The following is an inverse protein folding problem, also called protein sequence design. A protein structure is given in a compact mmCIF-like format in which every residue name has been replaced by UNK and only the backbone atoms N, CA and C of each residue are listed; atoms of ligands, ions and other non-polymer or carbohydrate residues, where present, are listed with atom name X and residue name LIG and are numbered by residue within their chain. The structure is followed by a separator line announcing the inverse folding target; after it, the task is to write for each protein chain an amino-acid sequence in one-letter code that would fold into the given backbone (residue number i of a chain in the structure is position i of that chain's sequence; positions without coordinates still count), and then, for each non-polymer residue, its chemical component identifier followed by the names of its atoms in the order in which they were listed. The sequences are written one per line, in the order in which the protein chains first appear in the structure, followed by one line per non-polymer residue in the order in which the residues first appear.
data_IF_642493908817
#
_entry.id   IF_642493908817
#
_cell.length_a   1.000
_cell.length_b   1.000
_cell.length_c   1.000
_cell.angle_alpha   90.00
_cell.angle_beta   90.00
_cell.angle_gamma   90.00
#
_symmetry.space_group_name_H-M   'P 1'
#
loop_
_entity.id
_entity.type
_entity.pdbx_description
1 polymer ?
#
# COMPACT_ATOMS: atom_id res chain seq x y z
N UNK A 1 -37.90 -29.29 78.05
CA UNK A 1 -38.33 -28.10 76.82
C UNK A 1 -37.39 -28.12 76.27
N UNK A 2 -37.03 -28.22 75.05
CA UNK A 2 -35.91 -28.09 74.09
C UNK A 2 -36.00 -26.82 73.09
N UNK A 3 -35.23 -25.84 73.31
CA UNK A 3 -35.23 -24.94 72.51
C UNK A 3 -35.24 -25.03 71.17
N UNK A 4 -36.14 -23.93 69.96
CA UNK A 4 -36.14 -24.07 68.57
C UNK A 4 -34.43 -24.58 68.52
N UNK A 5 -34.33 -24.86 67.55
CA UNK A 5 -32.93 -24.61 66.16
C UNK A 5 -32.89 -23.30 65.93
N UNK A 6 -31.49 -22.80 66.31
CA UNK A 6 -31.39 -21.13 65.48
C UNK A 6 -30.03 -21.47 64.40
N UNK A 7 -30.77 -21.21 63.26
CA UNK A 7 -30.58 -21.21 61.86
C UNK A 7 -29.42 -20.00 61.70
N UNK A 8 -28.15 -20.29 61.39
CA UNK A 8 -26.95 -19.37 61.05
C UNK A 8 -26.87 -18.91 60.26
N UNK A 9 -27.46 -18.10 59.31
CA UNK A 9 -27.46 -18.05 57.63
C UNK A 9 -25.53 -17.24 57.37
N UNK A 10 -24.63 -18.19 56.52
CA UNK A 10 -23.25 -17.65 56.89
C UNK A 10 -23.08 -16.98 55.29
N UNK A 11 -23.16 -15.68 55.14
CA UNK A 11 -23.80 -15.01 53.63
C UNK A 11 -21.57 -14.67 53.58
N UNK A 12 -21.25 -15.64 52.76
CA UNK A 12 -19.93 -15.55 52.23
C UNK A 12 -20.07 -14.23 51.05
N UNK A 13 -19.19 -13.19 51.38
CA UNK A 13 -18.87 -12.45 50.02
C UNK A 13 -17.44 -12.45 49.45
N UNK A 14 -18.32 -12.95 47.97
CA UNK A 14 -16.62 -13.36 47.10
C UNK A 14 -16.97 -12.19 46.61
N UNK A 15 -15.00 -11.70 47.01
CA UNK A 15 -14.99 -10.50 46.20
C UNK A 15 -13.83 -11.45 45.35
N UNK A 16 -14.22 -10.59 44.01
CA UNK A 16 -14.20 -11.08 42.62
C UNK A 16 -12.86 -10.04 42.26
N UNK A 17 -11.88 -10.48 42.08
CA UNK A 17 -10.56 -9.84 41.68
C UNK A 17 -10.64 -9.72 40.09
N UNK A 18 -10.93 -8.60 39.70
CA UNK A 18 -10.92 -8.61 38.63
C UNK A 18 -9.70 -8.34 38.15
N UNK A 19 -8.69 -9.28 37.80
CA UNK A 19 -7.17 -9.16 37.28
C UNK A 19 -7.42 -8.19 35.98
N UNK A 20 -7.22 -7.06 35.67
CA UNK A 20 -7.43 -6.36 34.19
C UNK A 20 -6.07 -6.95 33.24
N UNK A 21 -6.93 -7.94 32.32
CA UNK A 21 -5.98 -8.14 31.78
C UNK A 21 -5.86 -7.25 30.75
N UNK A 22 -4.42 -6.98 30.73
CA UNK A 22 -3.87 -6.32 29.49
C UNK A 22 -3.48 -6.73 28.04
N UNK A 23 -5.31 -6.96 27.34
CA UNK A 23 -5.39 -7.06 25.89
C UNK A 23 -4.26 -6.44 25.42
N UNK A 24 -3.31 -6.90 24.69
CA UNK A 24 -2.59 -6.41 23.18
C UNK A 24 -3.57 -5.03 22.67
N UNK A 25 -2.65 -4.28 22.69
CA UNK A 25 -2.92 -3.43 21.40
C UNK A 25 -3.75 -4.21 20.26
N UNK A 26 -4.71 -3.51 19.29
CA UNK A 26 -5.29 -4.02 18.71
C UNK A 26 -4.40 -4.66 17.19
N UNK A 27 -3.92 -5.33 16.66
CA UNK A 27 -3.40 -5.36 15.07
C UNK A 27 -3.99 -4.45 14.28
N UNK A 28 -3.16 -4.29 13.04
CA UNK A 28 -3.52 -3.98 12.20
C UNK A 28 -5.04 -4.85 11.02
N UNK A 29 -5.79 -4.62 10.42
CA UNK A 29 -6.26 -5.58 9.55
C UNK A 29 -5.91 -4.97 8.11
N UNK A 30 -6.20 -5.87 7.21
CA UNK A 30 -5.84 -6.30 6.01
C UNK A 30 -6.93 -5.63 5.26
N UNK A 31 -6.32 -3.87 4.94
CA UNK A 31 -7.13 -3.25 3.68
C UNK A 31 -6.60 -2.70 2.98
N UNK A 32 -7.15 -1.68 1.99
CA UNK A 32 -6.44 -1.48 1.00
C UNK A 32 -5.66 -0.14 0.70
N UNK A 33 -5.31 0.12 2.60
CA UNK A 33 -4.96 1.81 2.30
C UNK A 33 -3.48 1.40 2.78
N UNK A 34 -2.67 2.60 2.89
CA UNK A 34 -1.38 2.45 3.47
C UNK A 34 -1.36 3.18 4.84
N UNK A 35 -0.02 3.34 5.29
CA UNK A 35 -0.08 4.36 6.70
C UNK A 35 0.99 5.21 6.41
N UNK A 36 0.91 6.05 6.89
CA UNK A 36 1.84 7.41 7.09
C UNK A 36 1.60 7.77 8.21
N UNK A 37 3.00 8.39 8.67
CA UNK A 37 3.34 9.33 9.75
C UNK A 37 3.71 10.53 9.67
N UNK A 38 3.05 11.91 10.03
CA UNK A 38 3.37 13.43 9.95
C UNK A 38 3.95 13.77 11.11
N UNK A 39 5.25 13.44 11.61
CA UNK A 39 6.00 14.15 12.37
C UNK A 39 5.66 12.93 13.76
N UNK A 40 4.16 13.02 13.80
CA UNK A 40 3.87 12.25 15.01
C UNK A 40 2.91 11.19 15.31
N UNK A 41 2.07 12.04 14.16
CA UNK A 41 0.57 11.79 13.94
C UNK A 41 0.45 10.36 13.14
N UNK A 42 -0.43 9.61 13.21
CA UNK A 42 -0.33 8.54 12.29
C UNK A 42 -2.11 9.02 11.39
N UNK A 43 -1.92 8.50 10.40
CA UNK A 43 -2.55 8.60 9.22
C UNK A 43 -3.00 7.11 8.35
N UNK A 44 -4.24 7.22 7.90
CA UNK A 44 -4.71 5.89 7.02
C UNK A 44 -4.98 6.43 5.39
N UNK A 45 -4.44 6.56 4.74
CA UNK A 45 -3.84 7.12 3.30
C UNK A 45 -4.36 6.12 2.01
N UNK A 46 -5.85 6.43 1.60
CA UNK A 46 -6.49 5.67 0.20
C UNK A 46 -5.14 5.74 -0.82
N UNK A 47 -4.25 4.81 -1.17
CA UNK A 47 -3.63 5.09 -1.99
C UNK A 47 -3.77 5.45 -3.66
N UNK A 48 -5.36 5.62 -4.24
CA UNK A 48 -5.61 5.80 -4.95
C UNK A 48 -6.05 7.25 -5.35
N UNK A 49 -7.00 7.46 -4.26
CA UNK A 49 -7.61 8.73 -4.45
C UNK A 49 -6.43 9.63 -3.82
N UNK A 50 -5.54 9.28 -2.32
CA UNK A 50 -5.20 10.76 -1.65
C UNK A 50 -5.59 10.75 -0.81
N UNK A 51 -6.84 10.44 -0.62
CA UNK A 51 -8.01 11.04 0.28
C UNK A 51 -7.53 10.05 1.64
N UNK A 52 -7.50 10.44 3.17
CA UNK A 52 -6.68 10.40 4.29
C UNK A 52 -7.53 10.60 5.34
N UNK A 53 -7.50 9.42 6.62
CA UNK A 53 -8.12 9.95 7.76
C UNK A 53 -6.62 9.70 9.18
N UNK A 54 -7.32 10.73 9.96
CA UNK A 54 -6.64 10.54 11.31
C UNK A 54 -6.74 9.25 12.46
N UNK A 55 -5.82 8.46 12.29
CA UNK A 55 -5.70 7.29 13.03
C UNK A 55 -5.78 7.67 14.56
N UNK A 56 -4.51 8.66 14.49
CA UNK A 56 -4.08 8.86 15.79
C UNK A 56 -3.35 9.83 16.13
N UNK A 57 -3.82 11.06 17.27
CA UNK A 57 -2.63 12.49 17.24
C UNK A 57 -1.34 12.19 17.41
N UNK A 58 -1.28 11.16 18.08
CA UNK A 58 0.15 10.93 18.60
C UNK A 58 0.25 9.39 18.61
N UNK A 59 1.64 9.01 18.52
CA UNK A 59 2.20 7.15 18.50
C UNK A 59 3.34 7.13 19.04
N UNK A 60 3.54 8.76 20.17
CA UNK A 60 4.89 8.42 20.73
C UNK A 60 4.65 10.07 21.78
N UNK A 61 5.76 10.13 22.66
CA UNK A 61 5.34 11.07 23.58
C UNK A 61 6.03 12.53 23.26
N UNK A 62 5.68 13.06 22.23
CA UNK A 62 5.79 14.17 21.23
C UNK A 62 7.23 14.32 20.34
N UNK A 63 7.48 13.31 20.24
CA UNK A 63 8.71 13.02 19.75
C UNK A 63 8.39 12.55 17.85
N UNK A 64 9.31 13.10 17.08
CA UNK A 64 8.99 12.14 16.09
C UNK A 64 9.66 10.74 15.24
N UNK A 65 8.62 10.38 14.73
CA UNK A 65 8.64 8.54 14.42
C UNK A 65 8.90 8.93 12.44
N UNK A 66 9.48 8.38 12.35
CA UNK A 66 9.97 7.82 10.84
C UNK A 66 10.92 6.24 10.91
N UNK A 67 10.67 6.11 9.53
CA UNK A 67 11.52 4.76 9.13
C UNK A 67 10.13 3.75 9.68
N UNK A 68 9.14 3.56 9.21
CA UNK A 68 7.65 3.02 9.30
C UNK A 68 7.69 1.78 8.68
N UNK A 69 7.62 0.77 9.40
CA UNK A 69 6.87 -0.69 8.00
C UNK A 69 5.99 -1.25 8.68
N UNK A 70 5.10 -1.97 7.92
CA UNK A 70 4.05 -3.34 8.63
C UNK A 70 4.75 -4.83 8.56
N UNK A 71 4.89 -4.83 9.75
CA UNK A 71 5.64 -6.73 10.14
C UNK A 71 4.40 -7.64 9.55
N UNK A 72 4.77 -8.75 8.43
CA UNK A 72 3.70 -8.87 8.38
C UNK A 72 3.25 -10.42 9.11
N UNK A 73 4.29 -10.49 9.90
CA UNK A 73 4.50 -11.83 10.91
C UNK A 73 2.85 -11.55 12.41
N UNK A 74 2.55 -10.47 12.36
CA UNK A 74 2.00 -9.91 13.41
C UNK A 74 1.26 -8.84 13.73
N UNK A 75 1.21 -8.45 12.35
CA UNK A 75 0.16 -7.49 11.75
C UNK A 75 0.07 -6.31 12.71
N UNK A 76 1.23 -5.29 12.99
CA UNK A 76 1.66 -4.37 13.69
C UNK A 76 2.49 -3.21 12.76
N UNK A 77 2.66 -2.09 12.61
CA UNK A 77 3.35 -1.14 12.59
C UNK A 77 4.59 -0.75 13.15
N UNK A 78 6.16 -1.33 12.97
CA UNK A 78 6.99 -0.90 13.52
C UNK A 78 7.91 0.78 12.96
N UNK A 79 8.19 1.13 13.99
CA UNK A 79 9.12 2.17 13.42
C UNK A 79 9.86 3.23 14.58
N UNK A 80 10.88 3.67 14.18
CA UNK A 80 11.79 4.62 14.90
C UNK A 80 11.78 6.09 15.76
N UNK A 81 11.54 6.39 16.53
CA UNK A 81 11.45 7.93 17.43
C UNK A 81 12.30 8.64 17.67
N UNK A 82 12.39 9.34 16.88
CA UNK A 82 13.62 10.70 16.29
C UNK A 82 13.39 11.58 17.67
N UNK A 83 14.64 11.87 18.29
CA UNK A 83 16.01 11.85 18.30
C UNK A 83 16.06 10.72 18.93
N UNK A 84 15.19 10.00 20.25
CA UNK A 84 15.34 9.11 21.35
C UNK A 84 16.07 7.84 20.99
N UNK A 85 15.75 7.26 19.33
CA UNK A 85 16.07 5.94 19.31
C UNK A 85 15.26 4.65 19.65
N UNK A 86 13.88 5.22 20.02
CA UNK A 86 13.59 4.05 20.12
C UNK A 86 12.79 3.47 19.02
N UNK A 87 13.13 2.04 19.40
CA UNK A 87 12.20 1.27 18.57
C UNK A 87 11.20 0.61 18.69
N UNK A 88 9.34 1.64 18.35
CA UNK A 88 8.22 1.10 18.90
C UNK A 88 7.22 0.46 18.15
N UNK A 89 6.68 -0.57 18.68
CA UNK A 89 5.53 -1.42 18.12
C UNK A 89 4.22 -0.61 18.40
N UNK A 90 3.65 -0.27 17.01
CA UNK A 90 2.32 0.69 16.82
C UNK A 90 1.04 -0.22 16.44
N UNK A 91 -0.11 -0.09 17.09
CA UNK A 91 -1.42 -0.78 17.54
C UNK A 91 -2.11 -0.17 15.86
N UNK A 92 -3.50 -0.35 15.00
CA UNK A 92 -4.27 -0.50 14.75
C UNK A 92 -5.06 1.23 14.91
N UNK A 93 -4.58 0.78 16.27
CA UNK A 93 -5.47 2.52 17.05
C UNK A 93 -4.72 3.54 16.89
N UNK A 94 -2.75 3.27 16.84
CA UNK A 94 -1.79 4.14 17.02
C UNK A 94 -0.98 4.05 18.40
N UNK A 95 -1.59 3.36 19.06
CA UNK A 95 -0.98 2.94 20.80
C UNK A 95 0.16 2.30 20.58
N UNK A 96 1.05 2.77 20.80
CA UNK A 96 2.41 2.68 20.92
C UNK A 96 3.10 1.55 21.61
N UNK A 97 4.44 0.55 21.83
CA UNK A 97 5.19 -0.04 22.93
C UNK A 97 6.03 0.07 22.34
N UNK A 98 6.76 0.31 23.65
CA UNK A 98 8.77 0.53 23.27
C UNK A 98 8.73 -0.99 23.22
N UNK A 99 9.65 -1.72 22.14
CA UNK A 99 10.43 -2.61 21.77
C UNK A 99 11.92 -2.40 22.35
N UNK A 100 12.47 -1.69 22.01
CA UNK A 100 14.33 -1.42 22.45
C UNK A 100 14.63 0.20 21.92
N UNK A 101 15.49 0.27 22.98
CA UNK A 101 16.15 1.80 23.27
C UNK A 101 17.61 0.88 22.19
N UNK A 102 17.89 1.91 21.31
CA UNK A 102 19.65 2.13 20.70
C UNK A 102 20.40 3.52 21.21
N UNK A 103 21.54 2.88 21.01
CA UNK A 103 22.41 4.11 21.25
C UNK A 103 23.03 4.82 19.90
N UNK A 104 23.22 6.00 20.45
CA UNK A 104 24.06 6.87 19.23
C UNK A 104 24.81 5.68 18.27
N UNK A 105 25.58 4.83 19.19
CA UNK A 105 27.03 4.32 18.67
C UNK A 105 26.21 3.08 17.29
N UNK A 106 25.00 2.41 18.07
CA UNK A 106 24.30 1.32 17.60
C UNK A 106 23.71 1.73 15.97
N UNK A 107 22.89 3.16 16.38
CA UNK A 107 22.06 3.70 15.25
C UNK A 107 22.29 4.50 14.59
N UNK A 108 23.20 5.67 15.10
CA UNK A 108 23.51 6.97 14.79
C UNK A 108 22.48 7.92 15.40
N UNK A 109 22.32 9.12 14.88
CA UNK A 109 21.09 10.71 15.06
C UNK A 109 19.78 10.14 14.97
N UNK A 110 19.83 9.76 13.34
CA UNK A 110 18.35 9.78 13.33
C UNK A 110 18.43 8.20 12.19
N UNK A 111 16.53 8.15 12.07
CA UNK A 111 16.19 7.26 10.55
C UNK A 111 15.57 7.79 9.93
N UNK A 112 15.17 7.54 8.84
CA UNK A 112 14.09 8.10 8.01
C UNK A 112 13.29 7.45 7.30
N UNK A 113 14.55 6.40 6.96
CA UNK A 113 13.90 5.21 5.57
C UNK A 113 13.49 3.88 6.25
N UNK A 114 12.71 3.13 6.24
CA UNK A 114 12.43 2.05 7.14
C UNK A 114 10.92 0.94 6.55
N UNK A 115 11.61 -0.06 6.52
CA UNK A 115 10.21 -1.21 6.13
C UNK A 115 10.66 -2.66 6.53
N UNK A 116 9.64 -3.51 7.16
CA UNK A 116 10.02 -5.00 7.50
C UNK A 116 10.11 -5.83 6.19
N UNK A 117 10.70 -6.76 5.71
CA UNK A 117 10.89 -7.80 4.96
C UNK A 117 9.97 -9.05 5.16
N UNK A 118 9.71 -10.15 4.58
CA UNK A 118 8.86 -10.73 4.96
C UNK A 118 9.36 -12.00 5.79
N UNK A 119 10.61 -12.10 5.87
CA UNK A 119 11.44 -12.78 6.91
C UNK A 119 11.07 -12.49 8.34
N UNK A 120 10.31 -10.94 8.43
CA UNK A 120 10.21 -10.57 9.77
C UNK A 120 11.37 -9.70 9.94
N UNK A 121 12.39 -8.97 9.35
CA UNK A 121 13.52 -8.32 9.68
C UNK A 121 13.18 -6.69 9.56
N UNK A 122 13.43 -5.65 10.52
CA UNK A 122 12.76 -4.62 10.31
C UNK A 122 14.10 -3.91 9.80
N UNK A 123 14.61 -3.26 8.43
CA UNK A 123 15.23 -2.74 7.71
C UNK A 123 15.18 -0.79 8.14
N UNK A 124 16.29 -0.40 8.45
CA UNK A 124 15.98 1.17 8.24
C UNK A 124 17.22 1.83 8.72
N UNK A 125 17.06 3.44 8.21
CA UNK A 125 18.68 3.51 7.93
C UNK A 125 18.23 5.11 7.48
N UNK A 126 19.37 5.68 7.49
CA UNK A 126 19.26 7.38 6.81
C UNK A 126 19.56 7.53 5.45
N UNK A 127 18.39 8.55 4.96
CA UNK A 127 18.95 8.73 3.62
C UNK A 127 18.84 7.46 2.73
N UNK A 128 18.90 5.97 2.82
CA UNK A 128 19.30 4.98 1.81
C UNK A 128 20.89 5.08 2.05
N UNK A 129 21.79 5.79 2.55
CA UNK A 129 23.02 5.71 2.84
C UNK A 129 23.61 4.85 4.17
N UNK A 130 22.60 4.83 5.29
CA UNK A 130 22.80 3.49 6.49
C UNK A 130 21.82 2.67 6.04
N UNK A 131 22.38 1.44 6.67
CA UNK A 131 21.08 -0.07 6.79
C UNK A 131 21.57 -0.75 8.26
N UNK A 132 20.04 -0.87 8.64
CA UNK A 132 20.44 -1.49 10.20
C UNK A 132 19.09 -2.62 9.98
N UNK A 133 19.75 -3.68 10.54
CA UNK A 133 18.71 -4.81 10.37
C UNK A 133 18.57 -5.35 11.83
N UNK A 134 17.37 -5.42 12.22
CA UNK A 134 16.11 -5.59 13.59
C UNK A 134 15.74 -7.15 13.51
N UNK A 135 15.89 -7.89 14.30
CA UNK A 135 15.24 -8.96 14.34
C UNK A 135 14.18 -9.04 14.76
N UNK A 136 12.84 -9.29 14.56
CA UNK A 136 11.71 -8.90 15.09
C UNK A 136 10.83 -10.37 14.87
N UNK A 137 11.35 -11.28 14.15
CA UNK A 137 10.94 -12.34 13.63
C UNK A 137 10.32 -13.34 14.90
N UNK A 138 10.80 -13.10 16.26
CA UNK A 138 9.73 -14.09 17.35
C UNK A 138 10.18 -13.41 18.74
N UNK A 139 8.82 -12.67 19.10
CA UNK A 139 8.96 -12.29 20.13
C UNK A 139 9.63 -13.25 20.88
N UNK A 140 10.56 -12.53 22.26
CA UNK A 140 10.56 -13.68 23.26
C UNK A 140 11.65 -14.19 23.11
N UNK A 141 12.52 -14.42 21.83
CA UNK A 141 14.08 -14.66 21.21
C UNK A 141 15.04 -13.96 22.02
N UNK A 142 16.14 -14.73 22.24
CA UNK A 142 17.61 -13.75 22.50
C UNK A 142 18.05 -12.45 21.47
N UNK A 143 17.58 -12.32 20.19
CA UNK A 143 18.01 -10.87 19.53
C UNK A 143 16.70 -10.19 19.23
N UNK A 144 15.53 -10.72 19.52
CA UNK A 144 14.77 -10.02 19.11
C UNK A 144 14.27 -8.33 19.97
N UNK A 145 14.16 -7.63 18.90
CA UNK A 145 14.59 -6.26 18.98
C UNK A 145 15.72 -5.56 18.90
N UNK A 146 16.75 -6.49 18.92
CA UNK A 146 18.13 -5.91 18.51
C UNK A 146 18.63 -5.68 17.15
N UNK A 147 19.63 -4.96 16.93
CA UNK A 147 20.43 -4.93 15.58
C UNK A 147 21.34 -5.91 15.26
N UNK A 148 20.80 -6.38 14.50
CA UNK A 148 22.01 -8.01 13.98
C UNK A 148 22.77 -7.84 13.03
N UNK A 149 22.97 -6.62 12.14
CA UNK A 149 23.41 -6.12 11.28
C UNK A 149 23.20 -4.95 10.88
N UNK A 150 24.75 -3.78 10.40
CA UNK A 150 24.38 -2.53 9.88
C UNK A 150 25.47 -2.20 9.39
N UNK A 151 25.54 -1.36 8.32
CA UNK A 151 26.61 -0.95 7.42
C UNK A 151 25.55 0.31 6.55
N UNK A 152 27.08 0.83 5.37
CA UNK A 152 26.49 2.11 4.58
C UNK A 152 26.28 1.36 3.36
N UNK A 153 25.59 2.08 2.25
CA UNK A 153 25.45 1.91 0.93
C UNK A 153 25.74 2.42 0.26
N UNK A 154 26.34 3.15 -0.95
CA UNK A 154 26.40 3.92 -1.66
C UNK A 154 24.79 4.04 -3.01
N UNK A 155 24.49 5.01 -2.76
CA UNK A 155 23.53 5.38 -3.45
C UNK A 155 23.11 5.67 -4.35
N UNK A 156 24.54 5.55 -5.44
CA UNK A 156 24.80 5.82 -6.74
C UNK A 156 24.84 7.31 -7.27
N UNK A 157 25.37 8.19 -5.86
CA UNK A 157 24.88 9.60 -5.85
C UNK A 157 23.56 10.32 -6.01
N UNK A 158 22.63 9.34 -5.56
CA UNK A 158 20.81 9.54 -5.71
C UNK A 158 20.61 9.79 -4.12
N UNK A 159 19.69 10.83 -4.04
CA UNK A 159 19.20 10.94 -3.02
C UNK A 159 17.69 9.82 -3.01
N UNK A 160 18.00 9.02 -2.09
CA UNK A 160 16.90 8.02 -1.56
C UNK A 160 16.22 8.85 -0.11
N UNK A 161 14.46 8.86 -0.36
CA UNK A 161 14.14 9.64 1.01
C UNK A 161 13.18 8.44 1.67
N UNK A 162 12.67 7.44 1.12
CA UNK A 162 12.39 6.33 1.18
C UNK A 162 12.95 4.69 0.74
N UNK A 163 12.00 3.84 1.23
CA UNK A 163 11.96 2.64 1.03
C UNK A 163 10.71 1.82 0.97
N UNK A 164 10.78 0.44 1.07
CA UNK A 164 9.30 -0.38 0.69
C UNK A 164 9.73 -1.84 0.36
N UNK A 165 9.94 -3.35 0.67
CA UNK A 165 9.51 -4.15 0.94
C UNK A 165 8.35 -4.95 -0.26
N UNK A 166 8.20 -5.40 -1.18
CA UNK A 166 7.51 -6.00 -1.79
C UNK A 166 7.89 -7.30 -2.32
N UNK A 167 6.94 -8.38 -1.46
CA UNK A 167 7.60 -9.77 -1.07
C UNK A 167 7.54 -10.33 -2.65
N UNK A 168 6.27 -10.11 -3.53
CA UNK A 168 6.34 -10.68 -5.23
C UNK A 168 7.46 -10.11 -5.93
N UNK A 169 8.44 -9.50 -5.30
CA UNK A 169 8.88 -8.88 -6.14
C UNK A 169 10.97 -8.86 -5.61
N UNK A 170 10.88 -9.68 -5.05
CA UNK A 170 12.13 -10.76 -4.15
C UNK A 170 12.63 -10.09 -2.66
N UNK A 171 13.71 -10.49 -2.53
CA UNK A 171 14.20 -9.95 -1.51
C UNK A 171 15.12 -8.72 -1.41
N UNK A 172 14.24 -7.85 -1.73
CA UNK A 172 15.00 -6.29 -1.92
C UNK A 172 13.75 -5.22 -1.37
N UNK A 173 14.66 -4.27 -0.65
CA UNK A 173 13.88 -2.57 -0.80
C UNK A 173 14.01 -1.52 -1.59
N UNK A 174 12.34 -1.34 -2.18
CA UNK A 174 12.02 -0.70 -3.57
C UNK A 174 12.21 1.03 -3.70
N UNK A 175 12.80 1.42 -4.02
CA UNK A 175 13.01 3.06 -3.19
C UNK A 175 12.56 4.34 -4.87
N UNK A 176 12.56 4.86 -4.75
CA UNK A 176 12.01 5.97 -6.27
C UNK A 176 13.18 7.29 -5.40
N UNK A 177 14.20 7.63 -6.27
CA UNK A 177 14.74 8.65 -6.00
C UNK A 177 14.73 9.77 -7.26
N UNK A 178 14.85 10.88 -6.54
CA UNK A 178 15.15 12.08 -7.49
C UNK A 178 16.47 11.82 -8.14
N UNK A 179 16.17 12.20 -9.54
CA UNK A 179 17.52 12.61 -10.25
C UNK A 179 17.75 10.89 -10.73
N UNK A 180 19.18 10.87 -11.19
CA UNK A 180 19.18 10.01 -12.73
C UNK A 180 20.48 9.87 -12.47
N UNK A 181 21.19 8.38 -12.58
CA UNK A 181 22.53 7.88 -11.82
C UNK A 181 23.63 8.25 -13.14
N UNK A 182 24.77 9.19 -12.73
CA UNK A 182 25.15 9.52 -13.41
C UNK A 182 25.82 11.09 -13.73
N UNK A 183 23.83 11.57 -12.82
CA UNK A 183 23.49 13.24 -13.10
C UNK A 183 22.52 13.62 -13.91
N UNK A 184 21.91 14.98 -13.49
CA UNK A 184 20.83 14.77 -14.32
C UNK A 184 19.63 15.09 -13.56
N UNK A 185 18.69 15.59 -14.54
CA UNK A 185 17.05 15.45 -13.83
C UNK A 185 16.53 14.49 -14.31
N UNK A 186 15.78 13.51 -13.36
CA UNK A 186 14.77 12.69 -14.02
C UNK A 186 14.54 12.16 -12.41
N UNK A 187 13.77 11.00 -12.33
CA UNK A 187 13.58 9.87 -11.55
C UNK A 187 13.88 8.58 -11.51
N UNK A 188 14.42 8.02 -10.49
CA UNK A 188 15.18 6.61 -10.83
C UNK A 188 14.40 5.79 -9.84
N UNK A 189 13.80 5.02 -10.68
CA UNK A 189 13.41 3.21 -9.48
C UNK A 189 14.16 2.52 -9.46
N UNK A 190 14.71 2.77 -8.00
CA UNK A 190 16.10 1.64 -7.42
C UNK A 190 15.44 0.83 -6.46
N UNK A 191 16.80 -0.51 -6.43
CA UNK A 191 16.35 -0.97 -5.45
C UNK A 191 17.69 -1.27 -4.46
N UNK A 192 17.43 -1.76 -3.19
CA UNK A 192 18.23 -2.02 -2.56
C UNK A 192 18.31 -4.09 -2.15
N UNK A 193 19.26 -4.43 -2.44
CA UNK A 193 20.05 -5.89 -2.38
C UNK A 193 19.68 -6.18 -0.74
N UNK A 194 18.61 -6.92 -0.09
CA UNK A 194 19.10 -7.58 1.34
C UNK A 194 20.60 -8.26 1.30
N UNK A 195 20.60 -9.19 0.36
CA UNK A 195 21.74 -10.26 -0.06
C UNK A 195 22.90 -9.23 0.33
N UNK A 196 23.31 -8.07 -1.29
CA UNK A 196 24.04 -7.83 -1.31
C UNK A 196 24.51 -6.61 -0.50
N UNK A 197 23.83 -5.68 -0.24
CA UNK A 197 24.00 -4.89 0.35
C UNK A 197 23.94 -3.27 -0.50
N UNK A 198 23.62 -3.60 -1.69
CA UNK A 198 23.97 -2.43 -2.23
C UNK A 198 22.55 -2.01 -3.10
N UNK A 199 23.09 -1.27 -3.48
CA UNK A 199 21.66 0.00 -4.30
C UNK A 199 21.90 -0.48 -6.16
N UNK A 200 20.31 -0.91 -6.62
CA UNK A 200 20.79 -0.92 -8.34
C UNK A 200 19.99 0.10 -8.84
N UNK A 201 20.20 0.56 -9.75
CA UNK A 201 19.40 1.44 -10.50
C UNK A 201 18.33 0.33 -11.53
N UNK A 202 16.91 0.41 -11.60
CA UNK A 202 16.33 -0.46 -11.79
C UNK A 202 15.77 0.25 -13.15
N UNK A 203 15.32 1.55 -13.07
CA UNK A 203 14.67 2.12 -14.22
C UNK A 203 14.77 3.42 -14.20
N UNK A 204 14.59 4.28 -15.31
CA UNK A 204 14.48 5.85 -15.45
C UNK A 204 13.39 6.46 -15.76
N UNK A 205 12.88 7.68 -15.79
CA UNK A 205 11.78 8.17 -15.99
C UNK A 205 12.55 9.66 -16.18
N UNK A 206 11.87 10.48 -16.91
CA UNK A 206 11.72 11.96 -16.83
C UNK A 206 11.18 12.44 -15.56
N UNK A 207 11.27 13.81 -15.26
CA UNK A 207 11.12 14.23 -14.30
C UNK A 207 9.47 14.59 -13.93
N UNK A 208 8.87 12.87 -12.94
CA UNK A 208 7.12 12.96 -13.00
C UNK A 208 7.01 14.09 -11.97
N UNK A 209 7.53 14.41 -10.77
CA UNK A 209 7.21 15.68 -10.02
C UNK A 209 8.46 16.18 -9.38
N UNK A 210 8.83 17.21 -8.78
CA UNK A 210 9.70 18.06 -8.19
C UNK A 210 9.54 17.55 -7.04
N UNK A 211 10.93 17.54 -6.30
CA UNK A 211 10.41 17.15 -4.96
C UNK A 211 11.41 15.57 -5.00
N UNK A 212 11.70 15.00 -3.86
CA UNK A 212 11.76 13.45 -3.20
C UNK A 212 9.91 13.00 -2.69
N UNK A 213 10.07 11.70 -2.43
CA UNK A 213 9.33 10.59 -2.45
C UNK A 213 9.62 10.20 -1.00
N UNK A 214 8.95 10.61 -0.41
CA UNK A 214 8.95 10.31 1.54
C UNK A 214 8.09 9.73 1.86
N UNK A 215 6.80 9.12 1.20
CA UNK A 215 6.55 7.63 1.75
C UNK A 215 6.81 6.76 0.74
N UNK A 216 6.74 5.44 0.77
CA UNK A 216 6.53 4.57 -0.16
C UNK A 216 5.46 3.21 0.69
N UNK A 217 4.87 2.94 -0.68
CA UNK A 217 3.88 1.97 -0.57
C UNK A 217 4.30 0.68 -0.83
N UNK A 218 4.02 -0.87 -0.47
CA UNK A 218 4.22 -1.67 -1.93
C UNK A 218 3.21 -2.35 -1.57
N UNK A 219 2.37 -2.90 -2.68
CA UNK A 219 1.35 -4.03 -3.30
C UNK A 219 1.97 -5.28 -3.73
N UNK A 220 1.66 -6.42 -2.83
CA UNK A 220 2.47 -8.40 -3.23
C UNK A 220 1.77 -7.94 -5.00
N UNK A 221 1.75 -7.45 -5.45
CA UNK A 221 1.28 -7.42 -7.30
C UNK A 221 2.74 -6.84 -7.98
N UNK A 222 3.51 -6.31 -7.18
CA UNK A 222 4.67 -5.34 -7.94
C UNK A 222 4.33 -3.99 -8.03
N UNK A 223 3.15 -3.48 -7.19
CA UNK A 223 2.84 -1.72 -7.83
C UNK A 223 3.26 -1.30 -6.01
N UNK A 224 4.53 -0.62 -6.61
CA UNK A 224 5.15 0.75 -5.56
C UNK A 224 4.16 2.09 -5.53
N UNK A 225 3.57 2.76 -4.76
CA UNK A 225 2.90 4.44 -4.59
C UNK A 225 4.34 4.79 -3.89
N UNK A 226 4.71 6.21 -4.37
CA UNK A 226 5.44 6.74 -4.46
C UNK A 226 4.94 8.18 -3.59
N UNK A 227 4.96 8.69 -3.39
CA UNK A 227 4.58 9.93 -2.57
C UNK A 227 5.38 11.25 -2.17
N UNK A 228 5.21 12.22 -2.95
CA UNK A 228 5.93 12.78 -3.56
C UNK A 228 5.80 14.35 -2.51
N UNK A 229 7.44 14.31 -1.63
CA UNK A 229 6.95 15.05 -0.73
C UNK A 229 6.67 17.77 -1.22
N UNK A 230 6.49 17.60 -2.11
CA UNK A 230 6.87 18.61 -2.50
C UNK A 230 5.57 19.18 -2.95
N UNK A 231 5.33 18.35 -3.54
CA UNK A 231 3.35 18.49 -4.76
C UNK A 231 2.42 17.35 -3.91
N UNK A 232 2.74 16.84 -3.45
CA UNK A 232 1.48 15.71 -2.82
C UNK A 232 1.15 15.04 -3.54
N UNK A 233 1.48 14.44 -4.91
CA UNK A 233 1.23 13.83 -5.36
C UNK A 233 2.12 12.16 -5.42
N UNK A 234 1.36 11.40 -5.90
CA UNK A 234 0.98 9.94 -5.22
C UNK A 234 1.35 9.47 -6.41
N UNK A 235 2.65 8.88 -7.11
CA UNK A 235 2.63 8.22 -8.48
C UNK A 235 2.95 6.49 -8.03
N UNK A 236 2.35 5.91 -8.76
CA UNK A 236 2.57 4.23 -8.93
C UNK A 236 3.53 3.86 -9.80
N UNK A 237 4.24 2.84 -9.64
CA UNK A 237 5.24 2.33 -10.44
C UNK A 237 4.75 0.44 -10.61
N UNK A 238 4.89 -0.25 -11.06
CA UNK A 238 5.28 -1.46 -11.57
C UNK A 238 6.78 -2.43 -11.79
N UNK A 239 7.40 -2.49 -10.73
CA UNK A 239 8.47 -2.74 -9.95
C UNK A 239 9.09 -4.09 -11.47
N UNK A 240 8.14 -4.78 -11.97
CA UNK A 240 8.67 -5.40 -13.11
C UNK A 240 8.21 -4.91 -14.19
N UNK A 241 7.83 -3.21 -14.31
CA UNK A 241 8.65 -2.56 -15.97
C UNK A 241 7.30 -2.02 -15.83
N UNK A 242 7.26 -1.09 -17.12
CA UNK A 242 6.18 -0.06 -17.99
C UNK A 242 6.52 1.25 -16.92
N UNK A 243 5.35 2.04 -17.89
CA UNK A 243 5.61 3.32 -17.27
C UNK A 243 4.32 4.10 -15.95
N UNK A 244 5.24 4.63 -15.45
CA UNK A 244 4.47 5.09 -13.78
C UNK A 244 3.19 6.20 -14.41
N UNK A 245 2.40 6.22 -13.00
CA UNK A 245 1.22 6.79 -13.94
C UNK A 245 1.28 7.52 -12.18
N UNK A 246 -0.10 8.85 -12.15
CA UNK A 246 -0.58 9.50 -11.20
C UNK A 246 -1.35 8.45 -10.29
N UNK A 247 -1.36 8.25 -9.50
CA UNK A 247 -2.64 7.72 -8.31
C UNK A 247 -3.68 7.82 -8.62
N UNK A 248 -4.18 8.95 -8.83
CA UNK A 248 -5.44 9.81 -9.11
C UNK A 248 -5.95 9.14 -10.49
N UNK A 249 -5.34 9.06 -11.34
CA UNK A 249 -5.70 8.25 -12.96
C UNK A 249 -5.92 7.05 -12.72
N UNK A 250 -6.16 6.38 -11.82
CA UNK A 250 -6.47 4.79 -11.44
C UNK A 250 -8.07 4.79 -11.82
N UNK A 251 -8.31 4.36 -12.90
CA UNK A 251 -9.29 3.51 -13.24
C UNK A 251 -9.13 1.84 -13.78
N UNK A 252 -9.31 0.71 -13.03
CA UNK A 252 -9.09 -0.37 -13.03
C UNK A 252 -9.40 -0.69 -14.81
N UNK A 253 -8.68 -0.50 -15.48
CA UNK A 253 -9.03 -0.93 -17.25
C UNK A 253 -9.67 -2.35 -16.98
N UNK A 254 -10.94 -2.30 -16.82
CA UNK A 254 -11.98 -3.02 -17.17
C UNK A 254 -11.89 -4.04 -18.48
N UNK A 255 -11.02 -5.27 -18.42
CA UNK A 255 -11.18 -6.27 -19.96
C UNK A 255 -12.52 -6.45 -20.07
N UNK A 256 -13.24 -6.38 -21.37
CA UNK A 256 -13.91 -6.95 -21.91
C UNK A 256 -13.73 -7.98 -22.59
N UNK A 257 -13.05 -9.85 -22.57
CA UNK A 257 -13.75 -10.55 -23.49
C UNK A 257 -14.68 -10.51 -24.46
N UNK A 258 -14.56 -10.11 -25.59
CA UNK A 258 -15.97 -10.53 -26.34
C UNK A 258 -15.46 -11.22 -27.55
N UNK A 259 -16.17 -13.01 -26.73
CA UNK A 259 -16.33 -13.82 -27.71
C UNK A 259 -17.81 -13.78 -28.51
N UNK A 260 -17.35 -14.54 -30.33
CA UNK A 260 -18.50 -14.25 -30.61
C UNK A 260 -18.40 -15.74 -31.02
N UNK A 261 -19.15 -16.55 -30.71
CA UNK A 261 -19.26 -18.06 -30.80
C UNK A 261 -20.11 -17.98 -32.31
N UNK A 262 -19.20 -19.05 -33.44
CA UNK A 262 -19.95 -19.17 -34.03
C UNK A 262 -20.51 -18.03 -35.72
N UNK A 263 -19.36 -17.26 -36.11
CA UNK A 263 -19.55 -16.87 -37.32
C UNK A 263 -18.18 -16.56 -37.76
N UNK A 264 -17.84 -16.66 -39.40
CA UNK A 264 -16.67 -16.51 -40.09
C UNK A 264 -17.19 -14.57 -40.57
N UNK A 265 -15.81 -13.81 -40.32
CA UNK A 265 -16.17 -12.58 -40.18
C UNK A 265 -16.02 -12.84 -42.20
N UNK A 266 -16.55 -11.77 -42.91
CA UNK A 266 -16.12 -10.90 -44.01
C UNK A 266 -16.98 -9.74 -43.59
N UNK A 267 -15.49 -8.70 -43.68
CA UNK A 267 -15.67 -7.32 -43.72
C UNK A 267 -16.49 -6.42 -43.23
N UNK A 268 -16.44 -6.28 -42.13
CA UNK A 268 -17.95 -5.09 -41.30
C UNK A 268 -17.11 -4.50 -40.53
N UNK A 269 -17.75 -3.31 -40.00
CA UNK A 269 -17.99 -2.96 -38.89
C UNK A 269 -18.71 -3.49 -37.91
N UNK A 270 -18.74 -3.39 -36.42
CA UNK A 270 -19.29 -3.60 -35.24
C UNK A 270 -19.38 -2.35 -34.52
N UNK A 271 -20.82 -2.13 -33.77
CA UNK A 271 -21.35 -1.04 -33.15
C UNK A 271 -21.07 -2.10 -31.62
N UNK A 272 -20.30 -2.03 -30.25
CA UNK A 272 -20.62 -1.98 -29.65
C UNK A 272 -21.35 -0.93 -28.23
N UNK A 273 -22.52 -0.62 -28.11
CA UNK A 273 -23.24 -0.16 -27.07
C UNK A 273 -23.09 -0.66 -26.10
N UNK A 274 -21.84 0.22 -24.86
CA UNK A 274 -21.73 -0.69 -23.20
C UNK A 274 -22.43 0.36 -22.81
N UNK A 275 -23.74 0.18 -22.10
CA UNK A 275 -24.42 0.83 -20.75
C UNK A 275 -23.36 1.00 -19.50
N UNK A 276 -22.79 1.74 -19.38
CA UNK A 276 -22.28 1.88 -18.17
C UNK A 276 -22.91 2.63 -16.96
N UNK A 277 -23.52 2.33 -15.74
CA UNK A 277 -24.44 2.62 -15.30
C UNK A 277 -23.91 4.01 -14.08
N UNK A 278 -24.38 5.18 -14.75
CA UNK A 278 -24.13 6.38 -14.55
C UNK A 278 -24.20 6.85 -15.60
N UNK A 279 -23.15 7.25 -16.50
CA UNK A 279 -22.98 8.39 -18.10
C UNK A 279 -22.83 7.33 -19.24
N UNK A 280 -23.92 7.45 -20.18
CA UNK A 280 -23.76 6.91 -21.46
C UNK A 280 -22.25 7.40 -22.15
N UNK A 281 -21.41 5.89 -22.28
CA UNK A 281 -20.25 6.11 -23.69
C UNK A 281 -20.52 5.42 -24.50
N UNK A 282 -19.98 6.49 -25.79
CA UNK A 282 -20.35 5.74 -26.93
C UNK A 282 -19.04 5.56 -27.79
N UNK A 283 -18.48 4.02 -27.59
CA UNK A 283 -17.20 3.71 -27.63
C UNK A 283 -17.09 3.10 -29.35
N UNK A 284 -16.33 3.42 -30.32
CA UNK A 284 -16.27 3.53 -31.87
C UNK A 284 -14.82 2.64 -31.85
N UNK A 285 -15.17 1.17 -31.96
CA UNK A 285 -13.81 0.07 -32.22
C UNK A 285 -13.66 0.05 -33.92
N UNK A 286 -12.21 0.30 -33.99
CA UNK A 286 -11.97 0.10 -35.31
C UNK A 286 -11.16 -1.01 -35.32
N UNK A 287 -11.41 -2.32 -36.02
CA UNK A 287 -10.83 -3.08 -36.32
C UNK A 287 -10.15 -3.39 -37.71
N UNK A 288 -8.88 -3.64 -37.88
CA UNK A 288 -8.07 -3.65 -39.20
C UNK A 288 -7.57 -5.39 -38.80
N UNK A 289 -8.21 -5.80 -39.69
CA UNK A 289 -7.63 -7.56 -40.01
C UNK A 289 -6.44 -7.84 -39.96
N UNK A 290 -5.81 -8.48 -39.06
CA UNK A 290 -4.75 -10.03 -39.09
C UNK A 290 -4.87 -10.94 -39.72
N UNK A 291 -4.69 -11.35 -41.37
CA UNK A 291 -5.10 -12.64 -41.85
C UNK A 291 -4.16 -13.67 -41.31
N UNK A 292 -5.37 -14.43 -40.32
CA UNK A 292 -4.72 -15.85 -39.81
C UNK A 292 -4.82 -15.72 -38.11
N UNK A 293 -5.89 -16.11 -37.62
CA UNK A 293 -6.24 -16.59 -36.20
C UNK A 293 -6.42 -15.65 -35.14
N UNK A 294 -6.93 -15.80 -33.98
CA UNK A 294 -8.27 -14.88 -33.12
C UNK A 294 -7.88 -13.51 -32.96
N UNK A 295 -8.89 -12.81 -33.45
CA UNK A 295 -8.64 -11.45 -32.99
C UNK A 295 -8.63 -11.06 -31.35
N UNK A 296 -7.85 -11.09 -31.30
CA UNK A 296 -7.05 -9.85 -29.47
C UNK A 296 -7.10 -8.35 -30.00
N UNK A 297 -8.36 -7.93 -29.59
CA UNK A 297 -8.21 -6.22 -29.70
C UNK A 297 -8.05 -5.82 -28.37
N UNK A 298 -6.88 -5.39 -28.24
CA UNK A 298 -6.74 -4.59 -27.48
C UNK A 298 -7.30 -3.09 -27.50
N UNK A 299 -8.25 -2.96 -26.35
CA UNK A 299 -9.24 -1.75 -26.81
C UNK A 299 -8.17 -0.73 -25.46
N UNK A 300 -7.75 0.22 -25.84
CA UNK A 300 -7.25 1.67 -24.92
C UNK A 300 -8.58 2.59 -25.57
N UNK A 301 -9.29 2.35 -23.97
CA UNK A 301 -9.91 3.44 -23.58
C UNK A 301 -9.20 4.71 -23.24
N UNK A 302 -9.68 5.39 -24.14
CA UNK A 302 -9.39 7.50 -23.68
C UNK A 302 -10.61 8.13 -23.59
N UNK A 303 -10.91 8.38 -22.09
CA UNK A 303 -11.68 8.90 -21.77
C UNK A 303 -11.47 10.16 -21.89
N UNK A 304 -12.97 11.05 -22.50
CA UNK A 304 -12.90 12.82 -23.05
C UNK A 304 -13.76 12.88 -21.67
N UNK A 305 -13.55 13.24 -20.44
CA UNK A 305 -14.59 14.02 -19.69
C UNK A 305 -14.28 15.52 -19.59
N UNK A 306 -15.38 15.61 -20.75
CA UNK A 306 -15.73 17.52 -20.65
C UNK A 306 -16.31 17.50 -19.41
N UNK A 307 -15.99 18.70 -18.32
CA UNK A 307 -17.10 18.65 -17.38
C UNK A 307 -18.21 19.37 -17.73
N UNK A 308 -19.32 19.50 -16.67
CA UNK A 308 -20.34 19.65 -16.17
C UNK A 308 -20.65 19.48 -14.80
N UNK A 309 -21.44 20.35 -14.17
CA UNK A 309 -21.77 20.18 -13.13
C UNK A 309 -23.22 19.61 -12.95
N UNK A 310 -23.50 18.75 -12.41
CA UNK A 310 -25.40 18.61 -11.61
C UNK A 310 -25.19 16.95 -11.28
N UNK A 311 -24.85 16.79 -9.76
CA UNK A 311 -25.46 15.84 -9.47
C UNK A 311 -26.79 16.59 -8.32
N UNK A 312 -27.73 16.24 -8.12
CA UNK A 312 -28.92 15.74 -7.28
C UNK A 312 -29.91 14.91 -7.71
N UNK A 313 -29.35 13.96 -6.17
CA UNK A 313 -31.00 13.34 -5.76
C UNK A 313 -30.99 11.69 -6.27
N UNK A 314 -30.76 10.76 -5.26
CA UNK A 314 -31.34 10.35 -4.80
C UNK A 314 -30.85 9.05 -3.97
N UNK A 315 -31.39 8.50 -2.91
CA UNK A 315 -30.77 7.98 -1.59
C UNK A 315 -31.01 6.12 -2.02
N UNK A 316 -30.39 5.24 -1.48
CA UNK A 316 -29.51 4.12 -1.68
C UNK A 316 -30.66 3.16 -1.33
N UNK A 317 -31.05 2.02 -1.72
CA UNK A 317 -31.33 0.71 -1.80
C UNK A 317 -30.26 -0.87 -1.81
N UNK A 318 -30.57 -0.86 -0.64
CA UNK A 318 -29.70 -2.03 0.31
C UNK A 318 -30.23 -3.37 -1.21
N UNK A 319 -28.91 -4.12 -1.65
CA UNK A 319 -29.29 -5.33 -2.00
C UNK A 319 -27.71 -6.07 -1.61
N UNK A 320 -28.49 -6.79 -0.74
CA UNK A 320 -27.05 -8.35 -0.19
C UNK A 320 -27.52 -9.19 -1.23
N UNK A 321 -26.46 -9.74 -1.62
CA UNK A 321 -26.21 -11.24 -1.76
C UNK A 321 -24.33 -11.92 -2.17
N UNK A 322 -24.26 -12.63 -1.34
CA UNK A 322 -23.28 -13.61 -1.97
C UNK A 322 -23.56 -14.37 -2.50
N UNK A 323 -22.06 -15.36 -2.62
CA UNK A 323 -20.62 -15.17 -3.89
C UNK A 323 -20.83 -15.74 -4.60
N UNK A 324 -20.13 -16.07 -5.61
CA UNK A 324 -19.67 -16.61 -7.22
C UNK A 324 -21.17 -16.74 -8.15
N UNK A 325 -20.60 -15.60 -9.03
CA UNK A 325 -20.36 -15.84 -10.58
C UNK A 325 -20.33 -14.50 -11.11
N UNK A 326 -19.56 -14.46 -12.23
CA UNK A 326 -19.25 -13.18 -13.19
C UNK A 326 -20.54 -12.82 -13.81
N UNK A 327 -21.03 -11.35 -13.72
CA UNK A 327 -22.26 -11.12 -14.36
C UNK A 327 -22.20 -11.28 -15.86
N UNK A 328 -23.04 -12.72 -16.07
CA UNK A 328 -23.34 -12.35 -17.88
C UNK A 328 -23.90 -11.17 -18.20
N UNK A 329 -23.66 -10.31 -18.89
CA UNK A 329 -24.02 -8.66 -19.64
C UNK A 329 -24.60 -10.10 -20.47
N UNK A 330 -26.68 -9.25 -20.19
CA UNK A 330 -27.58 -9.95 -21.02
C UNK A 330 -27.09 -8.83 -22.30
N UNK A 331 -26.91 -9.19 -23.78
CA UNK A 331 -26.70 -8.25 -24.74
C UNK A 331 -28.45 -8.69 -25.14
N UNK A 332 -29.10 -6.77 -25.41
CA UNK A 332 -30.09 -6.69 -26.06
C UNK A 332 -29.53 -6.54 -27.91
N UNK A 333 -30.47 -7.01 -28.80
CA UNK A 333 -30.52 -6.83 -30.07
C UNK A 333 -29.19 -5.75 -31.16
N UNK A 334 -28.17 -6.73 -31.68
CA UNK A 334 -27.76 -6.10 -33.09
C UNK A 334 -28.66 -6.17 -33.72
N UNK A 335 -28.61 -4.91 -34.04
CA UNK A 335 -28.90 -4.26 -35.45
C UNK A 335 -27.75 -4.05 -36.40
N UNK A 336 -27.81 -4.71 -37.92
CA UNK A 336 -26.94 -4.72 -38.86
C UNK A 336 -27.49 -3.50 -40.15
N UNK A 337 -26.48 -2.41 -39.65
CA UNK A 337 -26.94 -1.51 -41.10
C UNK A 337 -25.58 -1.96 -41.51
N UNK A 338 -26.51 -2.31 -43.54
CA UNK A 338 -25.52 -2.66 -44.65
C UNK A 338 -25.74 -1.00 -44.76
N UNK A 339 -24.44 -0.64 -45.27
CA UNK A 339 -23.99 0.25 -46.21
C UNK A 339 -24.36 0.39 -47.85
N UNK A 340 -25.37 1.38 -47.97
CA UNK A 340 -24.84 1.10 -49.37
C UNK A 340 -23.97 1.74 -50.12
#
# INVERSE_FOLDING_TARGET
MIGPPTTVTVTSTVTAIVTPTCEPPTPLECDKYGYLIQYNSLYRVDLQTGGYEQVASAVSDGNNVNAIGYHPLDNYLYGIVNPTRQLIRISSRGEATVVSNFTVAEMGATANVGDVDGEGYFWFGGAGRTWHQVDLRRPGSATYGTIVARGTADTLGLSVADWVHIPAAGPYLWGVAAGVVGGGTGTTLMRFSLATKRWEAVARYRVLARGGYGALYGINNGTLYASNNAVGQIWAFNVFGGAPRLGSDWHEPVRFDVEFPGREWKSGYAFLRIELTAEEAIVVVNAKEPRSSPIVLDLILQFWVCSSNALRGAAPSIWRNEPTTLPLVKLFETSVAKSA
#
